data_IF_245012601882
#
_entry.id   IF_245012601882
#
_cell.length_a   1.000
_cell.length_b   1.000
_cell.length_c   1.000
_cell.angle_alpha   90.00
_cell.angle_beta   90.00
_cell.angle_gamma   90.00
#
_symmetry.space_group_name_H-M   'P 1'
#
loop_
_entity.id
_entity.type
_entity.pdbx_description
1 polymer ?
#
# COMPACT_ATOMS: atom_id res chain seq x y z
N UNK A 1 -24.39 51.60 -14.73
CA UNK A 1 -24.77 52.06 -15.63
C UNK A 1 -24.04 50.27 -16.39
N UNK A 2 -25.90 49.49 -16.93
CA UNK A 2 -25.57 48.48 -17.49
C UNK A 2 -25.25 48.65 -19.12
N UNK A 3 -25.04 47.26 -19.59
CA UNK A 3 -24.81 46.81 -21.29
C UNK A 3 -25.10 46.06 -21.48
N UNK A 4 -26.30 46.06 -22.23
CA UNK A 4 -27.53 45.28 -22.85
C UNK A 4 -26.63 43.94 -23.91
N UNK A 5 -27.53 42.85 -24.08
CA UNK A 5 -26.58 41.82 -25.13
C UNK A 5 -26.94 41.83 -26.43
N UNK A 6 -26.20 41.39 -27.20
CA UNK A 6 -26.52 41.16 -28.96
C UNK A 6 -27.00 40.19 -29.14
N UNK A 7 -27.36 40.00 -30.28
CA UNK A 7 -28.60 39.11 -30.82
C UNK A 7 -28.25 37.86 -31.67
N UNK A 8 -29.05 36.85 -31.68
CA UNK A 8 -29.12 35.73 -32.20
C UNK A 8 -28.90 35.85 -33.85
N UNK A 9 -28.40 35.26 -34.65
CA UNK A 9 -28.48 35.36 -36.13
C UNK A 9 -29.22 33.56 -36.34
N UNK A 10 -30.03 33.25 -37.03
CA UNK A 10 -30.85 31.88 -36.95
C UNK A 10 -29.73 31.50 -38.57
N UNK A 11 -29.86 29.84 -37.85
CA UNK A 11 -29.87 28.88 -39.03
C UNK A 11 -30.42 28.76 -40.18
N UNK A 12 -29.58 28.17 -41.20
CA UNK A 12 -29.85 28.36 -42.57
C UNK A 12 -30.65 26.65 -42.65
N UNK A 13 -31.44 26.65 -42.79
CA UNK A 13 -32.12 24.96 -43.37
C UNK A 13 -31.97 25.04 -44.61
N UNK A 14 -30.72 24.09 -45.68
CA UNK A 14 -30.51 23.39 -46.52
C UNK A 14 -31.62 21.89 -46.89
N UNK A 15 -32.86 22.92 -47.77
CA UNK A 15 -33.54 21.36 -48.24
C UNK A 15 -32.47 20.70 -49.17
N UNK A 16 -32.65 19.41 -48.82
CA UNK A 16 -32.08 18.43 -49.71
C UNK A 16 -33.17 18.14 -50.64
N UNK A 17 -33.45 18.52 -51.76
CA UNK A 17 -34.64 17.43 -52.99
C UNK A 17 -33.54 16.31 -53.51
N UNK A 18 -34.18 15.33 -52.97
CA UNK A 18 -33.59 13.61 -53.37
C UNK A 18 -34.49 13.48 -54.78
N UNK A 19 -33.80 12.97 -55.68
CA UNK A 19 -34.45 12.59 -57.14
C UNK A 19 -34.64 11.12 -56.70
N UNK A 20 -36.34 10.72 -56.93
CA UNK A 20 -36.92 9.45 -56.94
C UNK A 20 -36.50 8.51 -57.94
N UNK A 21 -35.47 7.69 -57.50
CA UNK A 21 -34.94 6.44 -58.37
C UNK A 21 -36.18 4.98 -57.97
N UNK A 22 -36.75 4.41 -59.37
CA UNK A 22 -37.34 3.39 -58.81
C UNK A 22 -36.19 2.32 -59.21
N UNK A 23 -35.89 1.23 -58.03
CA UNK A 23 -34.64 0.21 -58.06
C UNK A 23 -34.92 -0.69 -57.05
N UNK A 24 -36.11 -1.54 -56.66
CA UNK A 24 -36.21 -1.86 -55.60
C UNK A 24 -35.68 -3.20 -55.37
N UNK A 25 -34.72 -3.59 -56.06
CA UNK A 25 -33.56 -4.54 -55.96
C UNK A 25 -31.82 -4.09 -55.59
N UNK A 26 -31.67 -3.22 -55.52
CA UNK A 26 -30.25 -3.06 -55.12
C UNK A 26 -29.96 -2.54 -53.85
N UNK A 27 -30.76 -1.59 -53.51
CA UNK A 27 -31.07 -1.03 -52.22
C UNK A 27 -31.02 -2.10 -51.11
N UNK A 28 -31.84 -2.74 -50.82
CA UNK A 28 -31.95 -3.97 -49.93
C UNK A 28 -30.54 -4.98 -49.79
N UNK A 29 -29.68 -5.47 -50.51
CA UNK A 29 -28.31 -6.05 -50.62
C UNK A 29 -27.53 -5.38 -50.06
N UNK A 30 -27.29 -3.78 -50.14
CA UNK A 30 -26.17 -2.90 -49.63
C UNK A 30 -26.97 -2.74 -48.27
N UNK A 31 -27.68 -2.65 -47.77
CA UNK A 31 -28.39 -2.35 -46.74
C UNK A 31 -28.36 -3.58 -45.45
N UNK A 32 -28.29 -5.11 -46.12
CA UNK A 32 -27.70 -6.07 -45.40
C UNK A 32 -26.52 -6.22 -45.02
N UNK A 33 -25.70 -5.81 -46.21
CA UNK A 33 -24.20 -6.05 -46.06
C UNK A 33 -23.74 -4.71 -45.66
N UNK A 34 -23.98 -3.79 -45.11
CA UNK A 34 -23.69 -2.39 -44.03
C UNK A 34 -24.30 -2.92 -43.05
N UNK A 35 -25.47 -3.59 -42.84
CA UNK A 35 -26.09 -3.97 -41.07
C UNK A 35 -24.98 -5.49 -40.72
N UNK A 36 -24.60 -5.97 -41.65
CA UNK A 36 -23.60 -7.34 -41.50
C UNK A 36 -22.34 -6.51 -41.20
N UNK A 37 -21.51 -5.73 -41.32
CA UNK A 37 -20.75 -4.91 -41.77
C UNK A 37 -20.34 -3.93 -40.35
N UNK A 38 -21.05 -3.34 -39.75
CA UNK A 38 -21.73 -2.63 -38.39
C UNK A 38 -21.91 -3.79 -37.33
N UNK A 39 -22.46 -5.29 -37.32
CA UNK A 39 -22.68 -5.99 -36.94
C UNK A 39 -21.50 -6.81 -36.61
N UNK A 40 -20.31 -7.00 -37.71
CA UNK A 40 -19.08 -7.87 -37.27
C UNK A 40 -18.05 -6.52 -36.64
N UNK A 41 -18.05 -5.14 -36.88
CA UNK A 41 -17.43 -4.41 -36.58
C UNK A 41 -17.54 -4.33 -34.88
N UNK A 42 -18.69 -3.95 -34.92
CA UNK A 42 -19.78 -4.11 -32.92
C UNK A 42 -18.92 -5.17 -32.21
N UNK A 43 -18.81 -6.53 -32.92
CA UNK A 43 -18.27 -7.58 -32.47
C UNK A 43 -17.34 -8.13 -32.13
N UNK A 44 -16.41 -7.06 -33.36
CA UNK A 44 -14.58 -6.73 -33.42
C UNK A 44 -14.46 -5.92 -31.89
N UNK A 45 -15.30 -4.98 -31.93
CA UNK A 45 -14.75 -4.15 -31.32
C UNK A 45 -15.02 -4.68 -29.38
N UNK A 46 -16.47 -5.17 -29.59
CA UNK A 46 -16.72 -5.84 -27.97
C UNK A 46 -15.88 -7.00 -27.90
N UNK A 47 -15.27 -7.57 -28.62
CA UNK A 47 -14.43 -8.89 -28.76
C UNK A 47 -12.83 -8.02 -28.45
N UNK A 48 -12.52 -7.27 -28.94
CA UNK A 48 -10.78 -6.06 -28.83
C UNK A 48 -11.13 -5.74 -27.05
N UNK A 49 -12.38 -5.81 -26.88
CA UNK A 49 -12.14 -4.96 -25.00
C UNK A 49 -12.51 -6.36 -24.18
N UNK A 50 -12.62 -7.43 -24.12
CA UNK A 50 -11.97 -8.75 -23.80
C UNK A 50 -11.12 -9.37 -24.13
N UNK A 51 -9.88 -8.79 -24.36
CA UNK A 51 -8.97 -8.99 -23.89
C UNK A 51 -8.31 -8.91 -22.61
N UNK A 52 -8.88 -9.61 -21.39
CA UNK A 52 -8.71 -9.91 -20.10
C UNK A 52 -7.51 -9.75 -19.79
N UNK A 53 -7.49 -8.36 -19.07
CA UNK A 53 -6.06 -8.65 -18.01
C UNK A 53 -5.73 -9.59 -17.21
N UNK A 54 -5.04 -9.81 -17.68
CA UNK A 54 -4.37 -11.28 -16.84
C UNK A 54 -5.03 -11.39 -15.55
N UNK A 55 -5.42 -12.28 -15.35
CA UNK A 55 -5.79 -12.54 -13.73
C UNK A 55 -4.98 -12.48 -12.88
N UNK A 56 -4.92 -12.06 -11.74
CA UNK A 56 -3.84 -11.97 -10.66
C UNK A 56 -4.03 -13.21 -10.38
N UNK A 57 -2.93 -14.39 -9.92
CA UNK A 57 -2.95 -15.06 -9.05
C UNK A 57 -2.78 -14.79 -7.57
N UNK A 58 -2.57 -13.30 -7.09
CA UNK A 58 -2.97 -13.17 -5.32
C UNK A 58 -2.92 -11.67 -5.69
N UNK A 59 -3.50 -11.28 -4.32
CA UNK A 59 -3.38 -10.10 -4.23
C UNK A 59 -2.05 -9.28 -2.98
N UNK A 60 -1.48 -8.53 -3.69
CA UNK A 60 -0.13 -7.84 -3.45
C UNK A 60 -0.66 -6.55 -3.02
N UNK A 61 -0.54 -6.72 -0.93
CA UNK A 61 -0.39 -5.70 -0.06
C UNK A 61 1.23 -4.98 -0.24
N UNK A 62 1.51 -4.04 -0.16
CA UNK A 62 3.06 -3.33 0.50
C UNK A 62 2.68 -2.55 1.77
N UNK A 63 3.57 -2.45 2.69
CA UNK A 63 3.96 -2.04 3.77
C UNK A 63 4.40 -0.16 3.56
N UNK A 64 3.42 0.75 3.36
CA UNK A 64 4.39 1.97 3.15
C UNK A 64 4.27 2.63 4.21
N UNK A 65 5.69 3.02 4.41
CA UNK A 65 6.06 4.22 5.92
C UNK A 65 6.07 5.28 5.74
N UNK A 66 5.61 6.29 5.86
CA UNK A 66 5.23 7.70 5.70
C UNK A 66 5.87 8.81 6.78
N UNK A 67 7.64 7.95 6.53
CA UNK A 67 8.34 8.51 7.45
C UNK A 67 9.51 9.32 6.37
N UNK A 68 8.88 9.81 5.04
CA UNK A 68 9.67 10.56 4.29
C UNK A 68 8.91 12.16 4.14
N UNK A 69 8.20 12.27 4.90
CA UNK A 69 7.60 13.70 4.64
C UNK A 69 8.33 14.77 6.43
N UNK A 70 7.84 15.75 6.36
CA UNK A 70 7.98 16.54 7.34
C UNK A 70 9.25 17.41 7.42
N UNK A 71 9.94 17.89 8.69
CA UNK A 71 11.21 18.34 8.62
C UNK A 71 11.77 17.52 9.86
N UNK A 72 13.41 17.58 9.18
CA UNK A 72 14.06 16.96 9.72
C UNK A 72 14.36 17.94 11.27
N UNK A 73 15.21 17.12 12.47
CA UNK A 73 15.12 17.69 13.28
C UNK A 73 16.76 18.89 13.45
N UNK A 74 17.59 18.19 12.22
CA UNK A 74 18.33 19.15 12.43
C UNK A 74 18.51 20.17 11.22
N UNK A 75 17.43 20.34 10.40
CA UNK A 75 17.33 21.09 9.28
C UNK A 75 17.60 22.42 9.32
N UNK A 76 17.78 23.42 10.80
CA UNK A 76 18.15 24.28 10.92
C UNK A 76 19.60 24.40 11.22
N UNK A 77 20.06 23.62 11.59
CA UNK A 77 21.74 23.48 12.09
C UNK A 77 22.67 23.54 11.24
N UNK A 78 23.23 24.46 11.10
CA UNK A 78 24.53 24.62 9.94
C UNK A 78 25.51 23.59 10.17
N UNK A 79 25.85 23.21 11.57
CA UNK A 79 26.71 21.92 11.50
C UNK A 79 26.60 20.23 10.96
N UNK A 80 24.69 20.38 10.65
CA UNK A 80 24.46 19.07 9.86
C UNK A 80 23.65 19.37 8.43
N UNK A 81 24.77 19.73 7.47
CA UNK A 81 24.16 20.23 6.13
C UNK A 81 23.62 19.02 5.09
N UNK A 82 23.98 17.93 5.62
CA UNK A 82 22.72 16.58 5.56
C UNK A 82 21.20 16.93 5.50
N UNK A 83 21.35 17.82 6.83
CA UNK A 83 19.45 17.94 7.24
C UNK A 83 18.66 18.59 6.50
N UNK A 84 19.32 19.59 5.63
CA UNK A 84 18.79 20.91 5.29
C UNK A 84 17.95 19.85 4.42
N UNK A 85 16.70 20.66 4.68
CA UNK A 85 15.32 20.33 3.61
C UNK A 85 15.22 19.04 3.30
N UNK A 86 15.91 18.10 4.53
CA UNK A 86 15.68 16.66 4.54
C UNK A 86 14.41 16.33 5.51
N UNK A 87 13.47 15.30 5.37
CA UNK A 87 12.60 14.37 5.61
C UNK A 87 12.86 14.11 7.32
N UNK A 88 11.80 13.60 7.94
CA UNK A 88 11.88 13.69 8.93
C UNK A 88 12.64 12.46 9.91
N UNK A 89 12.81 11.80 9.02
CA UNK A 89 13.26 10.12 9.15
C UNK A 89 14.88 9.71 8.22
N UNK A 90 15.42 10.62 7.55
CA UNK A 90 16.38 10.55 7.06
C UNK A 90 17.64 10.79 8.44
N UNK A 91 18.69 9.49 8.25
CA UNK A 91 19.19 9.67 8.83
C UNK A 91 20.81 9.91 8.72
N UNK A 92 21.74 10.97 9.18
CA UNK A 92 23.55 10.88 8.83
C UNK A 92 23.61 9.78 7.69
N UNK A 93 23.64 8.60 8.65
CA UNK A 93 24.14 7.03 7.93
C UNK A 93 23.51 7.19 7.03
N UNK A 94 21.86 7.34 6.49
CA UNK A 94 21.16 6.75 5.57
C UNK A 94 21.89 7.83 4.40
N UNK A 95 22.02 9.07 4.71
CA UNK A 95 22.47 10.18 3.81
C UNK A 95 24.01 9.95 3.74
N UNK A 96 24.89 9.30 3.93
CA UNK A 96 25.68 8.99 3.86
C UNK A 96 26.57 7.60 3.27
N UNK A 97 26.38 6.67 4.23
CA UNK A 97 26.87 5.43 4.10
C UNK A 97 25.83 4.52 3.15
N UNK A 98 24.75 5.23 3.47
CA UNK A 98 23.92 4.04 2.54
C UNK A 98 23.08 5.06 1.69
N UNK A 99 23.91 5.95 1.22
CA UNK A 99 23.14 6.62 -0.08
C UNK A 99 22.64 6.39 -1.15
N UNK A 100 23.16 5.09 -1.67
CA UNK A 100 22.30 4.47 -2.66
C UNK A 100 21.17 3.60 -2.27
N UNK A 101 20.56 4.03 -1.23
CA UNK A 101 19.06 3.47 -0.95
C UNK A 101 18.02 5.04 -1.26
N UNK A 102 19.09 5.90 -1.57
CA UNK A 102 17.86 7.27 -2.20
C UNK A 102 16.79 7.30 -3.34
N UNK A 103 15.97 7.05 -2.96
CA UNK A 103 15.14 6.94 -4.70
C UNK A 103 15.40 7.74 -5.34
N UNK A 104 14.76 7.48 -6.64
CA UNK A 104 15.51 8.40 -7.92
C UNK A 104 14.67 9.63 -7.92
N UNK A 105 13.63 9.95 -6.74
CA UNK A 105 12.91 11.39 -6.53
C UNK A 105 13.43 11.84 -5.40
N UNK A 106 14.73 11.52 -4.75
CA UNK A 106 14.93 11.87 -3.44
C UNK A 106 14.68 11.57 -2.70
N UNK A 107 14.71 11.55 -1.65
CA UNK A 107 14.37 11.62 0.20
C UNK A 107 13.46 11.51 0.30
N UNK A 108 13.04 12.55 -0.24
CA UNK A 108 11.14 13.07 0.23
C UNK A 108 10.12 12.51 -0.96
N UNK A 109 9.05 11.82 -0.14
CA UNK A 109 7.98 11.72 -0.90
C UNK A 109 6.64 12.32 -0.54
N UNK A 110 6.80 14.02 -0.33
CA UNK A 110 5.63 14.60 0.30
C UNK A 110 4.67 15.68 -0.80
N UNK A 111 5.48 14.95 -2.27
CA UNK A 111 4.35 15.60 -3.52
C UNK A 111 3.59 14.60 -4.25
N UNK A 112 2.44 15.36 -4.56
CA UNK A 112 1.81 14.82 -5.30
C UNK A 112 1.63 13.98 -6.69
N UNK A 113 2.92 14.62 -7.15
CA UNK A 113 3.15 14.17 -8.82
C UNK A 113 4.22 12.94 -8.35
N UNK A 114 4.92 12.89 -6.61
CA UNK A 114 5.54 11.58 -6.83
C UNK A 114 4.94 10.97 -6.28
N UNK A 115 3.56 10.87 -5.32
CA UNK A 115 2.61 9.68 -5.09
C UNK A 115 2.08 9.27 -6.45
N UNK A 116 1.67 9.92 -7.14
CA UNK A 116 0.96 9.76 -8.33
C UNK A 116 1.78 8.62 -9.24
N UNK A 117 2.88 8.95 -9.40
CA UNK A 117 3.79 7.94 -9.72
C UNK A 117 4.01 6.50 -9.17
N UNK A 118 4.02 6.95 -7.69
CA UNK A 118 4.40 5.95 -7.05
C UNK A 118 3.13 4.76 -7.08
N UNK A 119 2.01 4.79 -6.92
CA UNK A 119 0.99 4.03 -7.38
C UNK A 119 0.59 3.91 -8.93
N UNK A 120 0.99 4.95 -10.09
CA UNK A 120 1.31 4.16 -11.14
C UNK A 120 2.09 2.81 -11.43
N UNK A 121 3.39 3.42 -10.65
CA UNK A 121 4.82 2.05 -10.41
C UNK A 121 4.35 0.84 -9.96
N UNK A 122 3.65 1.17 -8.60
CA UNK A 122 3.03 -0.07 -7.69
C UNK A 122 1.83 -1.09 -8.39
N UNK A 123 1.02 -0.41 -9.54
CA UNK A 123 -0.14 -1.23 -9.61
C UNK A 123 0.00 -1.42 -11.19
N UNK A 124 1.46 -1.17 -12.16
CA UNK A 124 1.73 -1.59 -13.28
C UNK A 124 2.66 -3.02 -13.21
N UNK A 125 3.16 -3.24 -11.64
CA UNK A 125 3.92 -4.03 -11.24
C UNK A 125 3.18 -4.97 -10.56
N UNK A 126 2.15 -5.44 -10.45
CA UNK A 126 1.18 -5.70 -9.79
C UNK A 126 1.11 -5.68 -8.34
N UNK A 127 1.33 -4.84 -7.96
CA UNK A 127 0.69 -4.68 -6.49
C UNK A 127 -0.57 -4.19 -6.60
N UNK A 128 -1.53 -4.83 -5.29
CA UNK A 128 -2.68 -4.61 -5.09
C UNK A 128 -3.08 -3.14 -4.74
N UNK A 129 -2.68 -3.35 -3.60
CA UNK A 129 -2.81 -2.53 -2.24
C UNK A 129 -1.54 -1.73 -1.90
N UNK A 130 -1.48 -0.35 -0.83
CA UNK A 130 -0.79 0.14 -0.27
C UNK A 130 -1.71 -0.17 1.56
N UNK A 131 -0.35 -0.89 2.33
CA UNK A 131 -0.88 -0.63 3.77
C UNK A 131 -0.30 0.70 4.20
N UNK A 132 -0.56 1.87 4.63
CA UNK A 132 -0.27 2.78 4.84
C UNK A 132 0.05 2.77 6.40
N UNK A 133 0.74 3.25 7.28
CA UNK A 133 1.16 3.29 8.26
C UNK A 133 0.12 4.66 8.75
N UNK A 134 -0.32 3.70 9.79
CA UNK A 134 -1.41 5.09 10.52
C UNK A 134 -1.23 5.52 11.68
N UNK A 135 -0.94 6.82 12.56
CA UNK A 135 -0.15 6.73 13.87
C UNK A 135 -0.97 7.68 14.76
N UNK A 136 -1.31 7.45 15.85
CA UNK A 136 -1.30 8.86 17.08
C UNK A 136 -0.28 8.86 17.85
N UNK A 137 -0.17 10.35 17.93
CA UNK A 137 1.52 10.40 18.63
C UNK A 137 1.43 11.04 19.61
N UNK A 138 -0.25 11.54 20.07
CA UNK A 138 -1.25 11.94 21.19
C UNK A 138 -1.31 11.06 22.18
N UNK A 139 -0.55 10.21 22.89
CA UNK A 139 -0.67 9.37 23.47
C UNK A 139 -1.68 9.29 24.88
N UNK A 140 -1.80 10.76 25.21
CA UNK A 140 -2.42 10.97 26.58
C UNK A 140 -3.69 11.64 26.31
N UNK A 141 -3.11 12.08 24.96
CA UNK A 141 -5.09 12.76 24.46
C UNK A 141 -5.90 12.24 24.03
N UNK A 142 -7.44 12.92 23.68
CA UNK A 142 -8.42 12.32 22.81
C UNK A 142 -8.33 12.53 21.71
N UNK A 143 -8.25 11.38 20.54
CA UNK A 143 -8.77 11.09 18.90
C UNK A 143 -8.79 12.30 18.33
N UNK A 144 -8.11 13.35 17.47
CA UNK A 144 -8.39 14.54 17.02
C UNK A 144 -7.68 14.57 15.80
N UNK A 145 -8.95 14.81 14.70
CA UNK A 145 -8.54 15.04 13.98
C UNK A 145 -8.09 16.23 13.05
N UNK A 146 -7.81 17.10 13.38
CA UNK A 146 -6.51 18.28 13.48
C UNK A 146 -5.63 17.79 13.77
N UNK A 147 -4.88 17.02 14.58
CA UNK A 147 -3.72 16.77 15.00
C UNK A 147 -3.27 14.99 13.99
N UNK A 148 -4.08 14.88 13.29
CA UNK A 148 -3.72 13.71 13.05
C UNK A 148 -3.66 13.87 11.28
N UNK A 149 -5.07 15.15 10.85
CA UNK A 149 -4.35 16.00 9.20
C UNK A 149 -3.25 16.55 9.23
N UNK A 150 -2.40 16.93 10.28
CA UNK A 150 -0.97 17.86 10.30
C UNK A 150 0.18 17.11 10.50
N UNK A 151 -0.02 15.85 11.24
CA UNK A 151 1.26 14.94 10.95
C UNK A 151 1.86 14.72 10.21
N UNK A 152 3.06 14.81 10.00
CA UNK A 152 3.90 14.55 8.72
C UNK A 152 3.46 12.86 8.32
N UNK A 153 3.59 12.18 9.31
CA UNK A 153 3.72 10.52 9.00
C UNK A 153 2.26 10.42 8.36
N UNK A 154 0.95 11.10 7.94
CA UNK A 154 0.05 11.17 7.11
C UNK A 154 -0.04 11.62 5.98
N UNK A 155 0.94 12.02 5.15
CA UNK A 155 1.39 12.70 4.45
C UNK A 155 0.85 11.83 3.09
N UNK A 156 1.80 11.08 3.11
CA UNK A 156 1.86 10.25 1.99
C UNK A 156 0.07 9.80 1.84
N UNK A 157 -0.49 9.27 2.59
CA UNK A 157 -1.68 8.75 2.78
C UNK A 157 -3.23 9.99 2.49
N UNK A 158 -2.85 11.34 3.05
CA UNK A 158 -3.64 12.40 2.30
C UNK A 158 -3.09 12.69 1.17
N UNK A 159 -2.27 12.62 0.18
CA UNK A 159 -1.38 12.75 -1.25
C UNK A 159 -2.22 11.39 -2.28
N UNK A 160 -2.10 9.97 -1.50
CA UNK A 160 -3.09 9.05 -1.70
C UNK A 160 -4.41 9.18 -1.95
N UNK A 161 -5.11 9.79 -1.23
CA UNK A 161 -6.28 10.12 -1.45
C UNK A 161 -6.50 11.40 -2.19
N UNK A 162 -5.92 11.86 -2.78
CA UNK A 162 -5.94 13.14 -3.72
C UNK A 162 -5.51 12.71 -4.82
N UNK A 163 -4.98 11.62 -5.23
CA UNK A 163 -4.16 11.35 -6.11
C UNK A 163 -5.80 11.09 -7.61
N UNK A 164 -5.07 11.47 -8.82
CA UNK A 164 -5.64 11.16 -10.02
C UNK A 164 -5.92 9.40 -10.26
N UNK A 165 -4.66 8.83 -9.68
CA UNK A 165 -4.53 7.53 -10.22
C UNK A 165 -4.70 6.72 -9.32
N UNK A 166 -5.28 6.86 -7.88
CA UNK A 166 -5.98 6.78 -6.74
C UNK A 166 -6.52 5.35 -7.03
N UNK A 167 -7.60 5.24 -8.48
CA UNK A 167 -8.67 3.98 -9.13
C UNK A 167 -7.61 3.49 -9.16
N UNK A 168 -6.07 2.91 -9.63
CA UNK A 168 -5.48 1.79 -10.35
C UNK A 168 -5.27 1.00 -9.13
N UNK A 169 -5.17 1.77 -7.85
CA UNK A 169 -4.24 0.88 -6.25
C UNK A 169 -5.38 0.93 -5.27
N UNK A 170 -5.37 0.05 -4.74
CA UNK A 170 -6.49 -0.03 -3.81
C UNK A 170 -5.41 0.61 -2.34
N UNK A 171 -5.86 0.63 -0.76
CA UNK A 171 -5.34 0.60 -0.21
C UNK A 171 -6.24 0.73 1.36
N UNK A 172 -5.26 -0.42 2.17
CA UNK A 172 -5.86 -0.03 3.97
C UNK A 172 -4.75 0.49 4.96
N UNK A 173 -4.97 0.28 6.10
CA UNK A 173 -4.21 1.25 7.20
C UNK A 173 -4.13 0.06 8.15
N UNK A 174 -2.51 -0.09 8.53
CA UNK A 174 -1.64 -0.71 9.04
C UNK A 174 -1.68 0.31 10.51
N UNK A 175 -2.36 0.20 11.68
CA UNK A 175 -2.64 1.02 12.69
C UNK A 175 -0.61 0.83 14.00
N UNK A 176 0.01 1.66 13.67
CA UNK A 176 1.20 1.37 14.19
C UNK A 176 0.88 1.18 15.56
N UNK A 177 0.58 0.74 15.91
CA UNK A 177 0.58 0.43 17.51
C UNK A 177 1.09 0.14 18.49
N UNK A 178 2.49 1.01 18.70
CA UNK A 178 3.69 0.81 19.52
C UNK A 178 3.96 1.92 20.63
N UNK A 179 5.09 1.44 20.87
CA UNK A 179 5.49 2.71 22.09
C UNK A 179 5.66 3.85 21.35
N UNK A 180 5.04 5.23 22.01
CA UNK A 180 5.29 6.08 21.20
C UNK A 180 3.68 6.81 20.35
N UNK A 181 3.33 5.56 19.90
CA UNK A 181 2.06 5.90 19.05
C UNK A 181 0.91 5.04 19.33
N UNK A 182 0.56 4.66 21.36
CA UNK A 182 -0.15 3.69 21.44
C UNK A 182 -1.65 4.51 21.23
N UNK A 183 -2.84 4.03 20.73
CA UNK A 183 -4.08 4.08 20.89
C UNK A 183 -4.39 3.61 22.50
N UNK A 184 -4.78 4.67 23.54
CA UNK A 184 -4.82 4.49 25.32
C UNK A 184 -6.52 4.90 25.18
N UNK A 185 -6.89 3.55 25.73
CA UNK A 185 -8.28 3.75 26.46
C UNK A 185 -9.28 3.44 25.32
N UNK A 186 -10.21 2.71 25.86
CA UNK A 186 -11.76 2.55 25.04
C UNK A 186 -11.93 3.36 23.90
N UNK A 187 -12.52 4.77 24.75
CA UNK A 187 -12.67 5.65 24.13
C UNK A 187 -11.94 6.03 22.68
N UNK A 188 -10.79 6.15 23.09
CA UNK A 188 -9.68 6.60 22.10
C UNK A 188 -9.94 5.27 20.50
N UNK A 189 -10.06 4.22 21.20
CA UNK A 189 -10.17 2.89 20.50
C UNK A 189 -11.41 3.14 19.69
N UNK A 190 -12.66 3.76 19.90
CA UNK A 190 -13.69 3.83 19.38
C UNK A 190 -14.31 4.96 18.33
N UNK A 191 -13.17 6.22 19.27
CA UNK A 191 -12.96 7.21 18.40
C UNK A 191 -11.77 7.00 16.44
N UNK A 192 -11.26 6.41 16.95
CA UNK A 192 -10.36 5.92 16.10
C UNK A 192 -11.02 5.01 14.82
N UNK A 193 -11.91 4.25 15.14
CA UNK A 193 -13.06 3.66 13.77
C UNK A 193 -14.02 4.70 13.39
N UNK A 194 -14.10 5.65 14.76
CA UNK A 194 -15.15 6.90 13.72
C UNK A 194 -14.43 7.81 12.34
N UNK A 195 -13.12 7.53 13.09
CA UNK A 195 -12.52 8.70 12.34
C UNK A 195 -12.01 8.18 10.68
N UNK A 196 -11.43 6.40 11.16
CA UNK A 196 -11.05 5.35 9.61
C UNK A 196 -12.84 5.33 9.00
N UNK A 197 -14.06 5.55 9.52
CA UNK A 197 -15.13 5.18 8.53
C UNK A 197 -15.19 5.96 7.52
N UNK A 198 -14.89 6.73 7.39
CA UNK A 198 -14.75 8.06 6.23
C UNK A 198 -13.70 7.26 4.48
N UNK A 199 -12.79 6.58 5.49
CA UNK A 199 -11.73 5.72 4.44
C UNK A 199 -12.31 4.63 4.26
N UNK A 200 -13.16 3.58 5.18
CA UNK A 200 -14.34 2.60 5.41
C UNK A 200 -15.02 2.45 4.11
N UNK A 201 -15.68 4.13 3.44
CA UNK A 201 -16.68 3.92 3.19
C UNK A 201 -16.02 4.44 1.35
N UNK A 202 -14.79 4.52 1.42
CA UNK A 202 -14.13 4.34 -0.11
C UNK A 202 -14.06 3.53 -0.50
N UNK A 203 -14.51 3.11 -2.27
CA UNK A 203 -14.21 1.82 -3.01
C UNK A 203 -13.20 1.19 -3.14
N UNK A 204 -12.26 2.50 -2.85
CA UNK A 204 -10.41 1.68 -3.20
C UNK A 204 -10.12 0.81 -2.10
N UNK A 205 -11.01 1.03 -0.57
CA UNK A 205 -10.61 0.29 0.78
C UNK A 205 -10.09 -1.06 0.67
N UNK A 206 -9.38 -1.75 0.98
CA UNK A 206 -9.26 -2.97 0.40
C UNK A 206 -10.18 -3.73 1.37
N UNK A 207 -10.90 -4.84 1.64
CA UNK A 207 -11.46 -5.35 1.97
C UNK A 207 -11.23 -7.36 1.97
N UNK A 208 -11.84 -7.92 2.40
CA UNK A 208 -11.78 -9.16 3.41
C UNK A 208 -12.80 -9.71 3.38
N UNK A 209 -13.65 -10.41 2.39
CA UNK A 209 -15.47 -11.32 3.09
C UNK A 209 -15.84 -10.03 2.96
N UNK A 210 -15.63 -9.03 2.02
CA UNK A 210 -16.73 -7.53 2.02
C UNK A 210 -16.68 -6.82 3.07
N UNK A 211 -15.75 -6.94 4.11
CA UNK A 211 -15.20 -6.35 5.25
C UNK A 211 -14.28 -5.07 5.19
N UNK A 212 -14.39 -3.85 5.42
CA UNK A 212 -12.89 -3.14 5.73
C UNK A 212 -11.88 -3.92 6.31
N UNK A 213 -10.41 -4.23 5.78
CA UNK A 213 -9.40 -4.42 6.36
C UNK A 213 -8.97 -3.54 7.32
N UNK A 214 -8.13 -3.52 8.44
CA UNK A 214 -7.68 -3.00 9.25
C UNK A 214 -6.61 -3.90 9.49
N UNK A 215 -5.22 -3.17 9.50
CA UNK A 215 -4.47 -4.34 10.16
C UNK A 215 -3.53 -3.76 11.77
N UNK A 216 -3.79 -4.91 12.30
CA UNK A 216 -3.05 -3.90 14.17
C UNK A 216 -1.69 -4.07 14.26
N UNK A 217 -0.66 -3.36 14.14
CA UNK A 217 0.82 -3.58 14.61
C UNK A 217 0.81 -3.44 16.11
N UNK A 218 0.93 -4.31 16.75
CA UNK A 218 1.14 -4.51 18.33
C UNK A 218 2.05 -5.32 18.76
N UNK A 219 2.88 -3.65 19.12
CA UNK A 219 4.36 -4.94 20.24
C UNK A 219 4.21 -5.77 20.91
N UNK A 220 4.21 -7.18 20.69
CA UNK A 220 4.37 -8.21 21.02
C UNK A 220 2.83 -8.75 21.89
N UNK A 221 1.89 -8.28 21.03
CA UNK A 221 0.16 -8.31 21.37
C UNK A 221 -0.07 -7.42 22.54
N UNK A 222 0.53 -6.85 23.37
CA UNK A 222 0.21 -5.66 24.69
C UNK A 222 -0.69 -4.67 24.48
N UNK A 223 -0.40 -4.25 23.66
CA UNK A 223 -0.68 -2.79 23.32
C UNK A 223 -2.32 -2.45 22.92
N UNK A 224 -3.03 -3.85 23.02
CA UNK A 224 -4.40 -3.56 22.81
C UNK A 224 -5.08 -4.64 23.43
N UNK A 225 -6.65 -4.44 24.19
CA UNK A 225 -6.84 -5.65 24.82
C UNK A 225 -8.06 -6.09 24.01
N UNK A 226 -8.42 -7.07 24.33
CA UNK A 226 -9.28 -8.17 23.55
C UNK A 226 -10.89 -6.83 24.30
N UNK A 227 -11.13 -6.48 24.80
CA UNK A 227 -12.23 -5.59 24.94
C UNK A 227 -12.10 -4.05 24.09
N UNK A 228 -10.89 -3.91 23.43
CA UNK A 228 -10.95 -2.57 22.84
C UNK A 228 -10.90 -3.00 20.97
N UNK A 229 -10.70 -4.60 21.10
CA UNK A 229 -11.34 -5.22 19.91
C UNK A 229 -12.73 -5.27 19.30
N UNK A 230 -12.97 -5.74 20.30
CA UNK A 230 -14.61 -5.40 20.50
C UNK A 230 -15.59 -4.98 20.26
N UNK A 231 -14.91 -3.27 21.06
CA UNK A 231 -15.09 -1.80 21.02
C UNK A 231 -15.46 -1.45 19.21
N UNK A 232 -13.73 -1.99 18.72
CA UNK A 232 -13.73 -1.69 17.34
C UNK A 232 -15.28 -2.16 16.20
N UNK A 233 -15.38 -3.57 16.58
CA UNK A 233 -16.27 -4.27 16.26
C UNK A 233 -17.47 -3.51 16.16
N UNK A 234 -17.90 -3.18 17.41
CA UNK A 234 -19.20 -2.84 17.82
C UNK A 234 -19.08 -1.50 17.50
N UNK A 235 -18.68 -0.23 17.42
CA UNK A 235 -18.13 1.14 16.95
C UNK A 235 -18.49 0.60 15.33
N UNK A 236 -17.85 -0.04 14.90
CA UNK A 236 -17.94 -0.54 13.05
C UNK A 236 -19.40 -0.17 12.52
N UNK A 237 -19.68 -0.81 13.31
CA UNK A 237 -21.18 -1.70 13.20
C UNK A 237 -22.12 -0.27 13.12
N UNK A 238 -22.24 0.04 14.79
CA UNK A 238 -22.93 1.57 14.53
C UNK A 238 -22.75 2.31 13.90
N UNK A 239 -21.75 2.27 12.84
CA UNK A 239 -21.78 3.52 12.15
C UNK A 239 -21.91 2.98 10.41
N UNK A 240 -22.50 2.28 10.59
CA UNK A 240 -23.58 0.82 9.09
C UNK A 240 -22.61 -0.26 8.51
N UNK A 241 -21.47 -0.23 9.10
CA UNK A 241 -20.74 -1.31 8.51
C UNK A 241 -21.52 -2.21 9.37
N UNK A 242 -22.22 -3.03 8.40
CA UNK A 242 -23.22 -4.38 9.08
C UNK A 242 -22.38 -5.53 9.29
N UNK A 243 -21.89 -6.03 8.49
CA UNK A 243 -20.81 -6.95 8.18
C UNK A 243 -19.59 -6.81 9.14
N UNK A 244 -19.25 -5.75 9.41
CA UNK A 244 -18.21 -4.86 10.86
C UNK A 244 -17.11 -4.80 10.06
N UNK A 245 -15.88 -4.83 10.51
CA UNK A 245 -14.49 -4.74 10.05
C UNK A 245 -13.89 -6.24 9.73
N UNK A 246 -12.87 -6.19 9.17
CA UNK A 246 -11.58 -7.14 8.64
C UNK A 246 -10.45 -6.86 9.86
N UNK A 247 -10.32 -7.57 11.50
CA UNK A 247 -9.38 -7.07 11.92
C UNK A 247 -7.91 -8.18 11.63
N UNK A 248 -6.79 -7.53 11.09
CA UNK A 248 -5.76 -8.60 11.44
C UNK A 248 -4.76 -8.72 12.05
N UNK A 249 -4.11 -9.18 13.31
CA UNK A 249 -3.09 -8.52 13.69
C UNK A 249 -2.03 -9.28 13.50
N UNK A 250 -1.07 -8.09 13.52
CA UNK A 250 0.59 -8.54 13.64
C UNK A 250 1.21 -8.86 15.08
N UNK A 251 2.18 -10.42 14.83
CA UNK A 251 2.87 -10.21 16.04
C UNK A 251 2.02 -11.02 17.15
N UNK A 252 0.49 -10.98 17.17
CA UNK A 252 -0.04 -10.97 18.20
C UNK A 252 -1.13 -12.28 18.15
N UNK A 253 -0.46 -13.58 17.40
CA UNK A 253 -1.43 -14.66 17.12
C UNK A 253 -2.49 -15.69 18.49
N UNK A 254 -2.66 -15.46 19.67
CA UNK A 254 -3.38 -15.19 20.59
C UNK A 254 -4.37 -14.56 21.07
N UNK A 255 -4.43 -13.78 19.97
CA UNK A 255 -5.52 -12.68 20.29
C UNK A 255 -6.88 -12.96 19.26
N UNK A 256 -7.93 -12.09 19.99
CA UNK A 256 -9.29 -12.19 19.06
C UNK A 256 -9.43 -11.20 17.99
N UNK A 257 -8.51 -11.47 17.30
CA UNK A 257 -8.27 -11.08 16.06
C UNK A 257 -9.13 -11.83 14.84
N UNK A 258 -9.50 -11.26 13.52
CA UNK A 258 -9.78 -12.43 12.92
C UNK A 258 -8.98 -12.96 11.92
N UNK A 259 -7.77 -12.38 11.62
CA UNK A 259 -7.16 -12.91 10.73
C UNK A 259 -5.66 -12.22 11.50
N UNK A 260 -4.66 -13.37 11.65
CA UNK A 260 -3.28 -13.98 11.67
C UNK A 260 -2.46 -12.79 10.64
N UNK A 261 -1.01 -12.31 10.99
CA UNK A 261 -0.08 -11.74 9.71
C UNK A 261 0.66 -11.73 10.26
N UNK A 262 2.26 -11.02 10.06
CA UNK A 262 3.37 -10.19 10.73
C UNK A 262 3.18 -8.89 9.93
N UNK A 263 4.69 -8.29 10.39
CA UNK A 263 5.32 -6.78 10.00
C UNK A 263 6.02 -7.65 9.07
N UNK A 264 6.66 -7.78 9.98
CA UNK A 264 8.22 -9.21 8.84
C UNK A 264 8.90 -9.64 10.01
N UNK A 265 9.18 -10.35 9.62
CA UNK A 265 10.03 -11.60 10.45
C UNK A 265 11.50 -11.67 10.69
N UNK A 266 12.36 -11.32 11.87
CA UNK A 266 13.84 -10.95 11.34
C UNK A 266 14.36 -11.70 12.75
N UNK A 267 14.94 -13.03 13.06
CA UNK A 267 15.34 -13.54 13.50
C UNK A 267 16.64 -12.87 13.87
N UNK A 268 17.64 -12.13 14.89
CA UNK A 268 18.51 -11.54 15.62
C UNK A 268 18.34 -9.83 15.74
N UNK A 269 16.54 -9.59 15.47
CA UNK A 269 16.27 -8.31 15.96
C UNK A 269 16.67 -7.48 17.00
N UNK A 270 17.34 -6.72 17.70
CA UNK A 270 17.79 -6.16 18.45
C UNK A 270 18.59 -7.60 19.73
N UNK A 271 19.22 -8.00 19.20
CA UNK A 271 20.20 -9.29 19.82
C UNK A 271 21.19 -8.49 20.47
N UNK A 272 21.77 -7.11 20.41
CA UNK A 272 22.80 -6.13 21.03
C UNK A 272 24.14 -6.37 19.67
N UNK A 273 23.82 -7.40 18.93
CA UNK A 273 24.89 -7.53 17.91
C UNK A 273 24.82 -7.35 16.86
N UNK A 274 25.62 -6.60 16.09
CA UNK A 274 25.50 -6.64 14.29
C UNK A 274 26.27 -7.45 13.65
N UNK A 275 25.40 -8.82 13.30
CA UNK A 275 26.25 -9.97 12.59
C UNK A 275 25.82 -9.95 11.58
N UNK A 276 26.18 -10.12 10.30
CA UNK A 276 26.11 -10.10 8.75
C UNK A 276 25.21 -11.60 8.45
N UNK A 277 24.07 -11.70 8.44
CA UNK A 277 23.43 -13.03 7.99
C UNK A 277 23.02 -13.62 6.35
N UNK A 278 22.88 -14.87 6.14
CA UNK A 278 22.63 -14.94 4.46
C UNK A 278 21.49 -14.97 4.83
N UNK A 279 20.66 -14.08 3.43
CA UNK A 279 19.09 -13.89 3.52
C UNK A 279 18.24 -15.48 3.27
N UNK A 280 19.04 -16.40 3.32
CA UNK A 280 18.39 -17.68 2.99
C UNK A 280 17.69 -17.70 4.78
N UNK A 281 18.22 -17.47 5.50
CA UNK A 281 18.25 -17.41 7.02
C UNK A 281 17.07 -16.79 7.35
N UNK A 282 16.70 -15.42 6.73
CA UNK A 282 15.62 -14.78 7.00
C UNK A 282 14.23 -15.52 6.21
N UNK A 283 14.71 -16.07 5.19
CA UNK A 283 13.85 -17.06 4.42
C UNK A 283 13.15 -18.21 4.97
N UNK A 284 14.05 -18.61 5.52
CA UNK A 284 13.64 -19.82 6.63
C UNK A 284 12.54 -19.68 7.65
N UNK A 285 13.05 -18.71 8.54
CA UNK A 285 12.44 -17.90 9.61
C UNK A 285 11.20 -18.03 8.98
N UNK A 286 10.67 -16.83 7.69
CA UNK A 286 9.41 -16.43 7.85
C UNK A 286 8.55 -17.66 6.86
N UNK A 287 8.88 -18.41 6.41
CA UNK A 287 8.62 -19.86 5.63
C UNK A 287 7.98 -20.74 6.90
N UNK A 288 8.99 -20.78 7.76
CA UNK A 288 8.28 -21.98 8.82
C UNK A 288 7.05 -21.00 9.84
N UNK A 289 6.73 -20.22 9.46
CA UNK A 289 5.42 -19.31 9.95
C UNK A 289 4.33 -19.68 9.45
N UNK A 290 4.34 -19.50 7.65
CA UNK A 290 3.42 -20.21 7.03
C UNK A 290 2.87 -21.39 6.93
N UNK A 291 3.96 -22.85 7.87
CA UNK A 291 3.17 -23.71 7.59
C UNK A 291 3.05 -23.92 9.70
N UNK A 292 3.52 -23.50 10.25
CA UNK A 292 2.67 -23.55 11.60
C UNK A 292 1.34 -23.51 11.72
N UNK A 293 0.87 -23.81 12.77
CA UNK A 293 -0.81 -23.91 13.01
C UNK A 293 -1.23 -23.05 13.64
N UNK A 294 -2.11 -21.74 12.57
CA UNK A 294 -2.89 -21.45 12.61
C UNK A 294 -4.42 -21.70 13.31
N UNK A 295 -5.20 -21.02 14.13
CA UNK A 295 -6.34 -21.05 14.63
C UNK A 295 -7.20 -20.18 13.98
N UNK A 296 -6.90 -19.33 12.80
CA UNK A 296 -7.34 -18.03 12.18
C UNK A 296 -6.45 -18.18 10.65
N UNK A 297 -7.35 -17.90 9.65
CA UNK A 297 -7.01 -17.19 8.67
C UNK A 297 -5.53 -16.68 8.44
N UNK A 298 -4.54 -16.99 7.84
CA UNK A 298 -3.37 -16.16 8.02
C UNK A 298 -3.02 -15.73 6.37
N UNK A 299 -2.46 -14.53 6.85
CA UNK A 299 -1.72 -13.74 5.53
C UNK A 299 -0.92 -13.60 5.80
N UNK A 300 0.60 -14.52 4.84
CA UNK A 300 1.92 -14.66 4.61
C UNK A 300 2.60 -12.97 4.29
N UNK A 301 3.21 -12.94 4.91
CA UNK A 301 4.35 -11.82 4.55
C UNK A 301 5.79 -12.29 4.01
N UNK A 302 5.97 -11.45 3.03
CA UNK A 302 7.49 -11.71 2.27
C UNK A 302 8.45 -10.57 2.46
N UNK A 303 9.75 -10.58 3.42
CA UNK A 303 10.22 -9.70 3.47
C UNK A 303 11.31 -9.16 2.20
N UNK A 304 11.63 -8.21 1.76
CA UNK A 304 12.13 -8.01 0.57
C UNK A 304 13.52 -7.43 0.93
N UNK A 305 14.04 -7.50 2.18
CA UNK A 305 15.62 -6.95 2.51
C UNK A 305 15.58 -6.47 4.24
N UNK A 306 16.51 -6.97 5.03
CA UNK A 306 16.39 -6.41 6.42
C UNK A 306 17.72 -5.85 6.45
N UNK A 307 18.27 -4.24 6.65
CA UNK A 307 19.65 -3.91 7.15
C UNK A 307 19.32 -2.43 7.59
N UNK A 308 18.73 -2.91 8.90
CA UNK A 308 18.11 -1.66 10.15
C UNK A 308 20.06 -0.33 10.61
N UNK A 309 21.24 -0.97 10.24
CA UNK A 309 22.06 -0.41 10.17
C UNK A 309 22.46 1.30 10.16
N UNK A 310 21.56 1.52 9.48
CA UNK A 310 21.31 3.30 9.47
C UNK A 310 20.42 4.06 10.26
N UNK A 311 19.67 3.04 11.15
CA UNK A 311 18.70 3.52 12.37
C UNK A 311 19.14 2.40 13.95
N UNK A 312 20.42 1.86 13.43
CA UNK A 312 20.84 1.21 14.81
C UNK A 312 21.74 1.59 15.77
N UNK A 313 22.49 1.51 16.94
CA UNK A 313 23.36 1.88 17.69
C UNK A 313 22.93 3.15 18.55
N UNK A 314 24.24 3.66 18.67
CA UNK A 314 24.13 5.03 19.09
C UNK A 314 24.29 5.85 18.28
N UNK A 315 23.42 7.44 17.72
CA UNK A 315 22.93 7.61 16.74
C UNK A 315 24.48 8.59 16.78
N UNK A 316 25.05 9.46 16.01
CA UNK A 316 26.32 10.56 15.49
C UNK A 316 25.42 11.83 16.61
N UNK A 317 24.51 11.88 16.32
CA UNK A 317 23.83 12.98 16.87
C UNK A 317 22.90 12.76 17.86
N UNK A 318 23.00 11.96 18.63
CA UNK A 318 22.64 11.28 20.21
C UNK A 318 20.79 11.27 19.88
N UNK A 319 20.70 11.48 19.02
CA UNK A 319 18.75 10.94 18.71
C UNK A 319 18.27 9.87 19.75
N UNK A 320 19.13 8.75 19.12
CA UNK A 320 18.95 7.63 19.82
C UNK A 320 19.75 6.64 19.97
N UNK A 321 19.75 5.77 20.21
CA UNK A 321 20.54 4.66 21.22
C UNK A 321 19.95 3.28 21.04
N UNK A 322 19.30 2.90 20.04
CA UNK A 322 19.15 1.39 19.65
C UNK A 322 19.53 0.55 19.86
N UNK A 323 18.83 -1.07 20.31
CA UNK A 323 20.09 -2.11 20.16
C UNK A 323 20.33 -2.64 18.75
N UNK A 324 21.37 -2.94 18.19
CA UNK A 324 22.29 -3.93 17.32
C UNK A 324 21.59 -4.98 16.82
N UNK A 325 21.19 -5.14 15.81
CA UNK A 325 20.37 -6.48 15.19
C UNK A 325 21.32 -7.18 14.11
N UNK A 326 20.60 -8.40 13.82
CA UNK A 326 21.52 -8.67 12.79
C UNK A 326 21.03 -8.00 11.14
N UNK A 327 21.88 -7.94 10.26
CA UNK A 327 21.53 -7.65 9.37
C UNK A 327 21.42 -8.81 8.19
N UNK A 328 21.43 -8.53 6.98
CA UNK A 328 21.05 -9.85 5.86
C UNK A 328 21.36 -8.94 4.42
N UNK A 329 22.31 -10.27 3.88
CA UNK A 329 23.17 -10.00 2.88
C UNK A 329 22.61 -11.22 1.47
N UNK A 330 22.51 -10.85 0.50
CA UNK A 330 22.41 -11.64 -0.99
C UNK A 330 20.89 -11.66 -1.20
N UNK A 331 20.15 -10.65 -0.78
CA UNK A 331 18.34 -10.54 -1.11
C UNK A 331 18.67 -10.16 -2.92
N UNK A 332 19.43 -10.80 -3.64
CA UNK A 332 19.36 -10.87 -5.20
C UNK A 332 17.84 -10.46 -5.71
N UNK A 333 17.63 -9.85 -6.66
CA UNK A 333 15.75 -10.01 -7.17
C UNK A 333 15.66 -11.07 -7.66
N UNK A 334 16.31 -12.21 -7.67
CA UNK A 334 16.07 -13.90 -8.37
C UNK A 334 15.89 -14.75 -7.23
N UNK A 335 16.08 -14.24 -5.92
CA UNK A 335 16.36 -15.01 -4.50
C UNK A 335 14.66 -13.96 -3.94
N UNK A 336 14.86 -13.17 -4.27
CA UNK A 336 13.65 -12.34 -3.49
C UNK A 336 12.60 -12.67 -4.67
N UNK A 337 12.06 -12.86 -5.98
CA UNK A 337 11.31 -13.33 -6.67
C UNK A 337 10.60 -15.33 -6.43
N UNK A 338 11.49 -15.46 -6.37
CA UNK A 338 11.36 -17.13 -5.97
C UNK A 338 10.65 -17.22 -4.83
N UNK A 339 11.33 -16.74 -3.43
CA UNK A 339 10.83 -16.35 -2.24
C UNK A 339 8.83 -16.09 -2.34
N UNK A 340 9.03 -14.92 -3.11
CA UNK A 340 7.94 -14.21 -3.59
C UNK A 340 6.57 -15.33 -3.86
N UNK A 341 7.38 -16.11 -5.10
CA UNK A 341 6.50 -16.86 -5.80
C UNK A 341 5.88 -17.76 -5.07
N UNK A 342 6.94 -18.44 -4.27
CA UNK A 342 6.49 -19.57 -2.94
C UNK A 342 5.52 -19.06 -2.26
N UNK A 343 5.11 -18.03 -1.60
CA UNK A 343 3.86 -17.19 -1.08
C UNK A 343 2.98 -17.39 -1.67
N UNK A 344 3.19 -17.10 -3.19
CA UNK A 344 1.95 -16.88 -4.22
C UNK A 344 1.19 -18.31 -4.18
N UNK A 345 2.15 -19.02 -4.32
CA UNK A 345 1.92 -20.35 -4.38
C UNK A 345 1.02 -21.37 -3.32
N UNK A 346 1.33 -20.83 -2.21
CA UNK A 346 1.35 -20.94 -0.81
C UNK A 346 -0.31 -20.60 -0.76
N UNK A 347 -0.56 -19.51 -0.74
CA UNK A 347 -1.88 -18.98 -0.81
C UNK A 347 -3.11 -19.78 -1.68
N UNK A 348 -2.76 -20.24 -3.34
CA UNK A 348 -3.27 -20.60 -3.71
C UNK A 348 -3.74 -22.35 -3.48
N UNK A 349 -2.39 -22.65 -2.91
CA UNK A 349 -2.46 -24.28 -2.58
C UNK A 349 -3.01 -24.43 -1.51
N UNK A 350 -3.16 -23.58 -0.19
CA UNK A 350 -4.13 -23.64 1.24
C UNK A 350 -5.17 -22.58 1.26
N UNK A 351 -6.34 -22.83 0.27
CA UNK A 351 -7.61 -21.84 0.46
C UNK A 351 -8.10 -21.54 1.68
N UNK A 352 -7.98 -23.17 2.60
CA UNK A 352 -8.40 -23.30 3.87
C UNK A 352 -8.16 -22.55 5.13
N UNK A 353 -6.55 -22.56 4.86
CA UNK A 353 -5.76 -21.63 5.66
C UNK A 353 -5.51 -20.15 5.44
N UNK A 354 -5.76 -19.55 4.32
CA UNK A 354 -5.39 -18.06 4.39
C UNK A 354 -6.67 -17.63 3.93
N UNK A 355 -6.99 -16.08 3.39
CA UNK A 355 -8.62 -15.19 3.54
C UNK A 355 -8.80 -15.65 1.86
N UNK A 356 -9.59 -15.62 1.48
CA UNK A 356 -10.53 -15.50 0.13
C UNK A 356 -9.72 -15.01 -0.64
N UNK A 357 -9.18 -13.33 -0.82
CA UNK A 357 -8.62 -12.57 -1.22
C UNK A 357 -7.30 -13.17 -1.43
N UNK A 358 -6.83 -14.26 -1.62
CA UNK A 358 -5.40 -14.70 -1.74
C UNK A 358 -4.77 -13.59 -1.40
N UNK A 359 -4.39 -13.24 -0.20
CA UNK A 359 -3.65 -12.15 -0.02
C UNK A 359 -2.41 -12.23 0.50
N UNK A 360 -1.24 -11.38 -0.30
CA UNK A 360 0.32 -11.98 0.15
C UNK A 360 0.84 -10.44 0.41
N UNK A 361 1.20 -10.51 1.72
CA UNK A 361 1.52 -8.80 1.83
C UNK A 361 3.27 -8.93 1.76
N UNK A 362 3.90 -7.74 1.16
CA UNK A 362 5.31 -7.46 1.43
C UNK A 362 5.95 -6.38 2.34
N UNK A 363 6.88 -6.92 3.04
CA UNK A 363 7.60 -5.60 3.79
C UNK A 363 8.64 -5.56 3.30
N UNK A 364 8.80 -4.14 2.28
CA UNK A 364 8.28 -2.83 2.47
C UNK A 364 8.18 -2.51 1.17
N UNK A 365 7.37 -1.25 0.89
CA UNK A 365 7.58 -0.36 -0.27
C UNK A 365 8.78 0.69 -0.47
N UNK A 366 8.83 1.62 1.06
CA UNK A 366 9.72 2.22 1.29
C UNK A 366 10.38 2.46 2.92
N UNK A 367 10.62 1.19 3.42
CA UNK A 367 11.46 0.98 4.50
C UNK A 367 12.55 1.05 4.54
N UNK A 368 13.59 2.14 4.14
CA UNK A 368 14.72 2.44 3.61
C UNK A 368 16.18 3.02 4.29
N UNK A 369 15.38 3.04 5.55
CA UNK A 369 16.25 3.18 7.29
C UNK A 369 16.58 1.45 7.50
N UNK A 370 15.56 0.45 7.38
CA UNK A 370 15.49 -1.21 7.81
C UNK A 370 15.95 -1.86 6.80
N UNK A 371 16.17 -1.28 5.17
CA UNK A 371 16.74 -1.79 3.84
C UNK A 371 15.49 -2.88 3.45
N UNK A 372 14.10 -2.37 4.12
CA UNK A 372 13.19 -3.31 3.25
C UNK A 372 12.68 -2.72 2.00
N UNK A 373 12.85 -2.20 0.91
CA UNK A 373 11.95 -1.30 -0.23
C UNK A 373 12.27 -2.12 -1.21
N UNK A 374 11.30 -1.69 -2.09
CA UNK A 374 10.73 -2.05 -3.26
C UNK A 374 11.04 -0.49 -4.12
N UNK A 375 11.15 0.51 -3.91
CA UNK A 375 10.57 1.35 -4.85
C UNK A 375 12.13 1.55 -5.53
N UNK A 376 12.14 2.23 -6.88
CA UNK A 376 13.66 2.72 -7.49
C UNK A 376 14.65 3.63 -6.53
N UNK A 377 15.84 3.22 -6.45
CA UNK A 377 16.62 3.74 -5.64
C UNK A 377 18.27 4.00 -6.83
N UNK A 378 18.67 4.55 -6.29
CA UNK A 378 20.34 5.01 -6.79
C UNK A 378 21.08 3.51 -6.98
N UNK A 379 21.10 2.91 -6.38
CA UNK A 379 21.71 1.38 -5.94
C UNK A 379 20.55 0.32 -6.97
N UNK A 380 19.64 0.32 -7.29
CA UNK A 380 18.52 -0.25 -8.43
C UNK A 380 17.81 1.00 -9.26
N UNK A 381 18.31 1.46 -9.53
CA UNK A 381 16.93 2.62 -10.60
C UNK A 381 16.04 1.76 -11.44
N UNK A 382 16.00 -0.21 -11.58
CA UNK A 382 15.38 -0.73 -12.74
C UNK A 382 14.27 -0.79 -11.75
N UNK A 383 13.95 -0.86 -10.12
CA UNK A 383 12.98 -1.55 -8.76
C UNK A 383 12.92 -3.20 -9.33
N UNK A 384 14.34 -3.92 -9.78
CA UNK A 384 14.19 -5.41 -9.86
C UNK A 384 13.58 -6.43 -9.22
N UNK A 385 13.49 -6.18 -7.89
CA UNK A 385 12.65 -7.08 -6.77
C UNK A 385 10.91 -6.35 -7.17
N UNK A 386 10.62 -5.31 -7.55
CA UNK A 386 9.16 -4.76 -8.11
C UNK A 386 8.75 -5.69 -9.18
N UNK A 387 9.54 -5.36 -10.17
CA UNK A 387 8.91 -6.64 -11.61
C UNK A 387 9.41 -7.68 -11.33
N UNK A 388 9.84 -8.69 -10.55
CA UNK A 388 9.79 -9.97 -9.97
C UNK A 388 8.20 -10.41 -9.28
N UNK A 389 7.77 -9.51 -8.34
CA UNK A 389 6.13 -9.07 -8.08
C UNK A 389 5.54 -9.56 -9.34
N UNK A 390 5.37 -8.75 -10.21
CA UNK A 390 4.89 -8.76 -11.56
C UNK A 390 4.99 -10.22 -12.30
N UNK A 391 6.11 -10.69 -12.37
CA UNK A 391 6.41 -11.75 -13.09
C UNK A 391 5.70 -13.13 -12.32
N UNK A 392 5.83 -12.87 -10.56
CA UNK A 392 4.87 -14.04 -9.75
C UNK A 392 2.95 -13.90 -9.89
N UNK A 393 2.97 -13.12 -10.25
CA UNK A 393 1.13 -12.73 -10.00
C UNK A 393 0.68 -12.29 -11.50
N UNK A 394 1.30 -12.19 -12.72
CA UNK A 394 0.38 -12.24 -14.17
C UNK A 394 1.40 -13.88 -14.82
N UNK A 395 0.95 -14.67 -14.55
CA UNK A 395 1.12 -16.07 -15.08
C UNK A 395 0.43 -16.16 -16.34
#
# INVERSE_FOLDING_TARGET
MPLQPGEFTPAVRACLVLPKFRGAGLLGFMAEKIKSLFLSVAIFVLAASFAGAAEKSANVGVYYFDGWAGKNLFDSNPAHTWAKGAPSHLSKKLATDFSGREPLWGWRDDSQEIMDRQIELAAENGVSFFLFCWYWRDNNGPINQKAIESDPLHTSLNLYLKSKNKNSLKYCLLVANHAGAEIKGDENWAEAVRYWSKYFSDPQYMRVDGKPLVVIFSGKGKSISDKQIEIMRQTAKSLGFEKGIAIAGCNAPSRPFDISTFYNIVPGYNTGKSRERPYSDLISATKATWNSTHKKPFIPVVTCGWDKRPWEGKSPEGLWNTPLGDFYTGDTPQVFGKFFSDAVKWVNENPDKTVPEKIVLVYAWNELGEGGYLVPTKADPSAKKLKEIKKAVFK
#
